data_IF_725276822926
#
_entry.id   IF_725276822926
#
_cell.length_a   1.000
_cell.length_b   1.000
_cell.length_c   1.000
_cell.angle_alpha   90.00
_cell.angle_beta   90.00
_cell.angle_gamma   90.00
#
_symmetry.space_group_name_H-M   'P 1'
#
loop_
_entity.id
_entity.type
_entity.pdbx_description
1 polymer ?
#
# COMPACT_ATOMS: atom_id res chain seq x y z
N UNK A 1 4.56 -9.18 -14.87
CA UNK A 1 5.92 -8.55 -13.82
C UNK A 1 5.25 -7.37 -13.25
N UNK A 2 4.81 -6.12 -13.84
CA UNK A 2 4.91 -5.03 -13.81
C UNK A 2 3.34 -4.83 -12.74
N UNK A 3 2.51 -5.09 -13.16
CA UNK A 3 1.25 -5.57 -12.73
C UNK A 3 1.40 -6.13 -11.32
N UNK A 4 1.77 -7.19 -11.13
CA UNK A 4 2.45 -7.95 -9.89
C UNK A 4 3.10 -6.84 -8.80
N UNK A 5 4.24 -6.17 -9.79
CA UNK A 5 4.85 -5.22 -8.64
C UNK A 5 4.01 -3.96 -8.33
N UNK A 6 3.55 -3.27 -8.89
CA UNK A 6 2.20 -2.35 -8.46
C UNK A 6 1.46 -2.93 -7.26
N UNK A 7 1.34 -3.99 -7.19
CA UNK A 7 0.76 -5.02 -6.12
C UNK A 7 0.82 -4.98 -5.18
N UNK A 8 2.31 -5.37 -5.11
CA UNK A 8 3.17 -5.27 -3.96
C UNK A 8 3.01 -3.87 -3.19
N UNK A 9 3.82 -2.76 -3.77
CA UNK A 9 3.79 -1.58 -3.38
C UNK A 9 2.45 -0.76 -2.76
N UNK A 10 1.01 -1.37 -3.69
CA UNK A 10 0.32 -0.69 -2.95
C UNK A 10 -0.17 -1.31 -1.87
N UNK A 11 0.36 -3.20 -1.56
CA UNK A 11 -0.30 -3.75 -0.48
C UNK A 11 0.79 -2.93 0.90
N UNK A 12 2.04 -2.58 0.46
CA UNK A 12 2.67 -1.92 1.35
C UNK A 12 2.62 -0.56 1.48
N UNK A 13 1.69 0.26 0.87
CA UNK A 13 1.79 1.79 1.15
C UNK A 13 0.41 1.58 2.20
N UNK A 14 -0.73 0.53 1.69
CA UNK A 14 -2.08 0.94 2.42
C UNK A 14 -1.72 0.02 4.11
N UNK A 15 -0.70 -1.11 4.31
CA UNK A 15 -0.56 -0.92 5.60
C UNK A 15 0.06 0.06 6.31
N UNK A 16 0.92 0.29 5.61
CA UNK A 16 1.68 1.81 6.35
C UNK A 16 0.57 2.72 6.27
N UNK A 17 -0.08 3.23 5.96
CA UNK A 17 -1.19 3.74 5.88
C UNK A 17 -1.92 3.67 7.08
N UNK A 18 -2.54 2.72 7.62
CA UNK A 18 -3.50 2.06 8.60
C UNK A 18 -1.84 1.93 9.87
N UNK A 19 -0.57 2.13 9.83
CA UNK A 19 0.27 2.65 11.08
C UNK A 19 0.06 3.77 11.13
N UNK A 20 0.38 4.83 9.92
CA UNK A 20 0.22 6.26 9.88
C UNK A 20 -0.70 7.34 10.56
N UNK A 21 -2.08 6.91 10.32
CA UNK A 21 -3.25 7.25 10.32
C UNK A 21 -4.22 6.40 11.34
N UNK A 22 -3.75 6.44 12.85
CA UNK A 22 -3.95 5.39 13.74
C UNK A 22 -5.37 5.83 13.48
N UNK A 23 -6.34 5.40 13.03
CA UNK A 23 -7.70 5.58 13.27
C UNK A 23 -8.24 6.30 14.66
N UNK A 24 -9.24 7.80 14.51
CA UNK A 24 -9.43 8.30 15.18
C UNK A 24 -10.61 7.64 16.41
N UNK A 25 -10.52 7.31 17.01
CA UNK A 25 -11.45 6.16 17.66
C UNK A 25 -12.11 7.22 18.93
N UNK A 26 -13.49 7.63 18.30
CA UNK A 26 -14.20 8.09 19.10
C UNK A 26 -14.79 9.48 19.23
N UNK A 27 -14.60 10.01 18.15
CA UNK A 27 -15.08 11.59 18.37
C UNK A 27 -16.89 11.39 18.24
N UNK A 28 -17.80 12.34 19.07
CA UNK A 28 -19.10 12.33 19.13
C UNK A 28 -19.88 12.75 17.94
N UNK A 29 -18.76 12.41 16.53
CA UNK A 29 -19.49 12.92 15.43
C UNK A 29 -18.69 12.42 14.42
N UNK A 30 -18.71 10.87 14.76
CA UNK A 30 -18.35 9.60 13.83
C UNK A 30 -19.49 8.77 13.00
N UNK A 31 -19.88 8.28 11.78
CA UNK A 31 -20.44 7.35 11.71
C UNK A 31 -20.35 6.04 11.63
N UNK A 32 -19.71 5.95 13.19
CA UNK A 32 -20.24 4.57 13.82
C UNK A 32 -19.51 3.38 13.21
N UNK A 33 -19.91 2.39 13.12
CA UNK A 33 -19.59 1.22 12.47
C UNK A 33 -19.49 0.98 11.11
N UNK A 34 -20.69 2.06 10.81
CA UNK A 34 -20.54 1.66 8.89
C UNK A 34 -19.37 2.28 8.53
N UNK A 35 -18.64 3.70 9.39
CA UNK A 35 -17.36 4.38 8.60
C UNK A 35 -16.50 3.41 8.71
N UNK A 36 -16.24 3.08 10.21
CA UNK A 36 -14.85 1.81 10.02
C UNK A 36 -15.07 0.74 8.99
N UNK A 37 -15.83 0.31 8.35
CA UNK A 37 -16.18 -0.90 7.29
C UNK A 37 -15.58 0.12 5.88
N UNK A 38 -15.65 1.27 5.64
CA UNK A 38 -15.70 2.50 4.46
C UNK A 38 -14.08 2.72 4.91
N UNK A 39 -13.83 3.19 5.41
CA UNK A 39 -12.43 3.68 5.73
C UNK A 39 -11.32 3.22 5.37
N UNK A 40 -11.28 1.49 5.57
CA UNK A 40 -10.39 0.78 4.78
C UNK A 40 -10.68 0.92 3.12
N UNK A 41 -11.59 0.76 2.61
CA UNK A 41 -11.43 0.90 1.24
C UNK A 41 -10.90 2.37 0.37
N UNK A 42 -11.16 3.57 1.62
CA UNK A 42 -10.83 4.83 1.13
C UNK A 42 -8.92 4.36 1.25
N UNK A 43 -8.51 3.80 1.93
CA UNK A 43 -7.40 3.45 2.57
C UNK A 43 -6.63 2.85 1.42
N UNK A 44 -7.48 1.80 0.91
CA UNK A 44 -6.83 0.80 0.12
C UNK A 44 -6.97 1.37 -1.47
N UNK A 45 -7.96 2.02 -1.90
CA UNK A 45 -8.10 3.23 -3.31
C UNK A 45 -7.13 4.34 -2.98
N UNK A 46 -6.36 5.13 -2.03
CA UNK A 46 -5.58 6.42 -1.74
C UNK A 46 -4.26 5.16 -2.15
N UNK A 47 -4.14 4.04 -1.43
CA UNK A 47 -2.91 3.78 -1.41
C UNK A 47 -2.50 3.14 -3.28
N UNK A 48 -3.61 2.51 -3.72
CA UNK A 48 -3.26 2.43 -5.54
C UNK A 48 -3.46 3.47 -6.01
N UNK A 49 -4.30 4.94 -5.70
CA UNK A 49 -3.29 6.07 -6.58
C UNK A 49 -1.93 6.33 -6.62
N UNK A 50 -1.70 6.20 -5.10
CA UNK A 50 0.11 6.40 -5.10
C UNK A 50 0.58 5.68 -5.86
N UNK A 51 1.06 4.17 -5.74
CA UNK A 51 1.08 3.30 -6.23
C UNK A 51 1.05 3.31 -7.83
N UNK A 52 -0.18 3.99 -8.14
CA UNK A 52 -0.12 4.30 -10.07
C UNK A 52 0.47 5.38 -10.35
N UNK A 53 1.12 6.40 -9.42
CA UNK A 53 1.67 7.92 -9.85
C UNK A 53 3.15 7.50 -9.66
N UNK A 54 3.25 6.43 -9.14
CA UNK A 54 4.83 6.37 -8.74
C UNK A 54 5.81 6.58 -7.61
N UNK A 55 4.63 6.38 -6.25
CA UNK A 55 5.23 6.98 -5.20
C UNK A 55 6.44 6.79 -4.68
N UNK A 56 6.73 5.39 -4.55
CA UNK A 56 8.04 4.82 -3.54
C UNK A 56 8.64 4.34 -4.82
N UNK A 57 8.30 3.56 -5.55
CA UNK A 57 9.04 2.53 -6.49
C UNK A 57 9.54 1.46 -6.01
N UNK A 58 8.96 1.15 -5.12
CA UNK A 58 9.79 -0.01 -4.19
C UNK A 58 9.62 -1.56 -4.99
N UNK A 59 8.60 -1.74 -6.42
CA UNK A 59 7.81 -2.45 -6.89
C UNK A 59 9.34 -2.88 -7.87
N UNK A 60 9.90 -1.62 -8.31
CA UNK A 60 10.80 -1.40 -9.38
C UNK A 60 12.02 -2.09 -8.99
N UNK A 61 12.26 -1.59 -7.53
CA UNK A 61 13.50 -1.67 -6.82
C UNK A 61 13.21 -3.14 -6.61
N UNK A 62 12.28 -3.85 -5.68
CA UNK A 62 11.91 -5.23 -6.20
C UNK A 62 12.67 -6.19 -7.09
N UNK A 63 11.88 -6.17 -7.95
CA UNK A 63 12.11 -6.96 -9.41
C UNK A 63 13.14 -6.50 -9.77
N UNK A 64 13.93 -5.19 -9.96
CA UNK A 64 15.29 -5.06 -9.90
C UNK A 64 16.74 -6.10 -9.25
N UNK A 65 15.98 -5.59 -7.95
CA UNK A 65 16.96 -6.97 -7.21
C UNK A 65 17.02 -8.08 -6.70
N UNK A 66 15.35 -8.87 -7.26
CA UNK A 66 15.67 -10.07 -6.84
C UNK A 66 15.50 -10.76 -7.91
N UNK A 67 15.59 -10.31 -9.19
CA UNK A 67 15.85 -10.56 -10.54
C UNK A 67 17.60 -10.77 -11.35
N UNK A 68 18.28 -9.74 -9.93
CA UNK A 68 19.69 -9.73 -10.38
C UNK A 68 20.44 -10.95 -9.55
N UNK A 69 19.48 -11.69 -8.35
CA UNK A 69 19.83 -12.66 -7.55
C UNK A 69 19.61 -13.94 -8.03
N UNK A 70 19.01 -14.40 -9.05
CA UNK A 70 18.61 -15.30 -9.74
C UNK A 70 20.38 -15.13 -10.88
N UNK A 71 21.12 -14.52 -11.02
CA UNK A 71 22.41 -14.55 -11.75
C UNK A 71 23.60 -14.31 -11.00
N UNK A 72 23.39 -14.55 -9.83
CA UNK A 72 24.93 -14.66 -9.21
C UNK A 72 24.95 -16.25 -8.41
N UNK A 73 25.74 -17.05 -9.38
CA UNK A 73 26.40 -18.04 -8.99
C UNK A 73 28.35 -17.71 -9.02
N UNK A 74 28.63 -17.91 -7.62
CA UNK A 74 29.92 -17.44 -7.61
C UNK A 74 30.86 -17.85 -9.05
#
# INVERSE_FOLDING_TARGET
MAKLAGEVETNFLYEFMKTAEPEESGSGFSGGIGEDQFSSFLTLERARQLSSSGALGLSEMIVKNLGCMEGQAP
#
